data_IF_442786488183
#
_entry.id   IF_442786488183
#
_cell.length_a   1.000
_cell.length_b   1.000
_cell.length_c   1.000
_cell.angle_alpha   90.00
_cell.angle_beta   90.00
_cell.angle_gamma   90.00
#
_symmetry.space_group_name_H-M   'P 1'
#
loop_
_entity.id
_entity.type
_entity.pdbx_description
1 polymer ?
#
# COMPACT_ATOMS: atom_id res chain seq x y z
N UNK A 1 -22.24 22.50 20.28
CA UNK A 1 -23.22 21.52 19.18
C UNK A 1 -22.91 20.78 18.46
N UNK A 2 -22.31 19.28 18.51
CA UNK A 2 -22.00 18.81 18.73
C UNK A 2 -22.14 18.15 16.73
N UNK A 3 -20.96 18.22 16.21
CA UNK A 3 -21.50 17.92 14.24
C UNK A 3 -22.37 16.11 14.46
N UNK A 4 -22.76 16.23 13.63
CA UNK A 4 -23.95 15.54 13.26
C UNK A 4 -23.01 14.00 12.71
N UNK A 5 -23.53 13.13 13.49
CA UNK A 5 -22.90 11.63 12.92
C UNK A 5 -22.81 11.28 11.61
N UNK A 6 -23.91 12.19 10.28
CA UNK A 6 -23.69 12.07 8.88
C UNK A 6 -23.05 12.89 8.31
N UNK A 7 -21.81 14.16 8.59
CA UNK A 7 -20.93 14.74 8.13
C UNK A 7 -19.88 13.92 7.99
N UNK A 8 -19.19 12.48 8.36
CA UNK A 8 -18.59 11.94 8.41
C UNK A 8 -18.13 11.34 7.05
N UNK A 9 -19.31 11.25 6.05
CA UNK A 9 -19.78 10.26 5.18
C UNK A 9 -19.04 11.10 3.49
N UNK A 10 -18.25 12.18 3.57
CA UNK A 10 -18.00 12.86 2.32
C UNK A 10 -16.94 12.49 2.02
N UNK A 11 -15.97 12.23 2.74
CA UNK A 11 -14.35 12.19 1.86
C UNK A 11 -14.28 10.40 1.50
N UNK A 12 -15.27 9.54 2.34
CA UNK A 12 -14.96 7.90 1.87
C UNK A 12 -16.01 7.95 0.67
N UNK A 13 -16.86 8.60 0.87
CA UNK A 13 -17.93 8.36 -0.63
C UNK A 13 -17.01 8.91 -1.85
N UNK A 14 -16.37 10.01 -1.61
CA UNK A 14 -15.88 10.56 -2.86
C UNK A 14 -14.63 9.11 -3.50
N UNK A 15 -13.76 8.77 -2.43
CA UNK A 15 -12.94 7.71 -3.07
C UNK A 15 -13.30 6.25 -3.91
N UNK A 16 -14.65 6.55 -2.84
CA UNK A 16 -15.53 4.62 -3.31
C UNK A 16 -16.34 5.19 -4.53
N UNK A 17 -16.58 6.72 -5.33
CA UNK A 17 -17.35 6.27 -6.35
C UNK A 17 -16.41 6.96 -7.25
N UNK A 18 -15.01 7.71 -7.15
CA UNK A 18 -13.79 7.37 -7.82
C UNK A 18 -13.47 6.01 -8.11
N UNK A 19 -13.74 4.87 -7.52
CA UNK A 19 -12.74 3.81 -7.65
C UNK A 19 -13.94 2.51 -8.48
N UNK A 20 -15.24 3.39 -8.11
CA UNK A 20 -16.42 2.76 -8.81
C UNK A 20 -16.28 2.95 -10.31
N UNK A 21 -16.11 4.47 -10.51
CA UNK A 21 -16.26 4.94 -12.11
C UNK A 21 -14.59 4.05 -12.95
N UNK A 22 -13.62 4.12 -11.88
CA UNK A 22 -12.34 3.28 -12.72
C UNK A 22 -12.68 2.10 -13.31
N UNK A 23 -13.18 1.26 -12.19
CA UNK A 23 -12.89 0.10 -12.37
C UNK A 23 -14.35 -0.57 -12.93
N UNK A 24 -15.66 0.15 -12.66
CA UNK A 24 -17.04 -0.32 -13.55
C UNK A 24 -17.14 -1.52 -13.07
N UNK A 25 -17.17 -2.06 -11.53
CA UNK A 25 -17.10 -3.37 -10.83
C UNK A 25 -18.73 -4.03 -11.27
N UNK A 26 -18.67 -5.32 -11.68
CA UNK A 26 -19.41 -5.83 -11.88
C UNK A 26 -19.75 -6.86 -10.84
N UNK A 27 -18.72 -7.20 -10.26
CA UNK A 27 -19.14 -8.56 -8.96
C UNK A 27 -17.97 -7.37 -7.67
N UNK A 28 -19.33 -7.23 -6.69
CA UNK A 28 -18.51 -6.15 -5.34
C UNK A 28 -18.37 -7.32 -4.15
N UNK A 29 -17.41 -7.24 -3.27
CA UNK A 29 -17.53 -7.68 -2.04
C UNK A 29 -17.42 -6.67 -0.71
N UNK A 30 -18.21 -6.28 0.00
CA UNK A 30 -18.25 -5.47 1.27
C UNK A 30 -17.60 -6.42 2.49
N UNK A 31 -16.73 -6.31 3.15
CA UNK A 31 -17.07 -7.16 4.57
C UNK A 31 -16.73 -5.87 5.94
N UNK A 32 -16.90 -5.71 7.05
CA UNK A 32 -17.26 -4.80 7.86
C UNK A 32 -18.52 -4.10 8.55
N UNK A 33 -18.20 -2.87 8.25
CA UNK A 33 -19.49 -2.13 9.04
C UNK A 33 -20.45 -2.00 7.57
N UNK A 34 -21.79 -1.95 8.17
CA UNK A 34 -22.78 -1.58 7.23
C UNK A 34 -22.85 -0.26 6.86
N UNK A 35 -22.34 0.73 7.57
CA UNK A 35 -22.06 1.98 6.72
C UNK A 35 -21.35 2.03 5.56
N UNK A 36 -20.20 1.51 5.87
CA UNK A 36 -19.11 1.25 4.74
C UNK A 36 -19.88 0.85 3.49
N UNK A 37 -20.99 -0.53 4.08
CA UNK A 37 -21.64 -1.45 2.34
C UNK A 37 -22.63 -0.18 1.85
N UNK A 38 -23.37 0.39 3.06
CA UNK A 38 -23.88 1.85 2.65
C UNK A 38 -23.13 2.78 1.42
N UNK A 39 -22.51 3.29 1.92
CA UNK A 39 -21.57 4.47 1.18
C UNK A 39 -21.34 3.46 -0.21
N UNK A 40 -20.82 2.25 -0.37
CA UNK A 40 -20.19 1.27 -1.37
C UNK A 40 -21.47 1.25 -2.04
N UNK A 41 -22.87 0.79 -1.66
CA UNK A 41 -24.18 0.42 -3.00
C UNK A 41 -24.26 1.61 -3.32
N UNK A 42 -24.47 3.47 -2.53
CA UNK A 42 -24.77 4.51 -3.18
C UNK A 42 -23.81 4.60 -4.08
N UNK A 43 -22.50 4.73 -4.18
CA UNK A 43 -21.24 4.56 -5.27
C UNK A 43 -21.85 4.08 -6.47
N UNK A 44 -21.93 2.71 -5.80
CA UNK A 44 -22.29 1.84 -7.11
C UNK A 44 -23.37 2.34 -8.52
N UNK A 45 -24.66 3.11 -7.63
CA UNK A 45 -25.90 3.28 -7.80
C UNK A 45 -25.35 4.75 -8.73
N UNK A 46 -25.03 5.71 -8.30
CA UNK A 46 -24.41 6.58 -8.60
C UNK A 46 -24.07 7.11 -10.32
N UNK A 47 -22.78 6.01 -10.51
CA UNK A 47 -22.10 5.88 -11.42
C UNK A 47 -22.82 4.98 -12.66
N UNK A 48 -23.95 4.71 -12.99
CA UNK A 48 -25.03 4.51 -13.75
C UNK A 48 -24.34 3.42 -15.07
N UNK A 49 -23.56 2.51 -14.57
CA UNK A 49 -22.56 1.84 -15.15
C UNK A 49 -23.46 0.70 -16.41
N UNK A 50 -24.73 1.16 -16.96
CA UNK A 50 -25.54 0.21 -17.63
C UNK A 50 -25.65 -1.46 -17.79
N UNK A 51 -24.48 -1.98 -16.51
CA UNK A 51 -25.04 -3.20 -15.79
C UNK A 51 -25.21 -2.99 -14.37
N UNK A 52 -25.99 -3.40 -14.07
CA UNK A 52 -26.44 -3.93 -12.79
C UNK A 52 -25.37 -4.46 -11.85
N UNK A 53 -24.63 -4.44 -10.81
CA UNK A 53 -23.42 -4.52 -10.61
C UNK A 53 -24.19 -5.86 -9.35
N UNK A 54 -23.63 -6.26 -8.63
CA UNK A 54 -23.88 -7.47 -7.55
C UNK A 54 -22.76 -7.08 -5.95
N UNK A 55 -23.23 -6.65 -5.27
CA UNK A 55 -22.85 -6.42 -4.10
C UNK A 55 -23.12 -7.33 -2.98
N UNK A 56 -22.44 -8.06 -2.54
CA UNK A 56 -22.17 -9.05 -1.28
C UNK A 56 -21.35 -8.18 -0.13
N UNK A 57 -22.09 -8.36 0.91
CA UNK A 57 -21.98 -7.70 2.03
C UNK A 57 -22.17 -8.99 3.42
N UNK A 58 -20.99 -8.44 4.12
CA UNK A 58 -20.76 -9.99 5.14
C UNK A 58 -20.55 -8.57 6.42
N UNK A 59 -20.86 -8.95 7.45
CA UNK A 59 -21.15 -8.23 8.56
C UNK A 59 -19.59 -8.62 9.24
N UNK A 60 -19.03 -7.83 10.11
CA UNK A 60 -18.29 -8.48 10.85
C UNK A 60 -18.45 -9.27 12.22
N UNK A 61 -19.57 -9.25 12.61
CA UNK A 61 -20.13 -9.71 14.27
C UNK A 61 -21.46 -10.84 13.23
N UNK A 62 -21.08 -11.96 14.19
CA UNK A 62 -22.49 -12.93 14.18
C UNK A 62 -23.93 -12.74 14.15
N UNK A 63 -24.20 -11.51 14.04
CA UNK A 63 -24.84 -11.02 13.92
C UNK A 63 -26.30 -10.64 12.68
N UNK A 64 -25.46 -10.65 11.74
CA UNK A 64 -25.45 -9.94 10.23
C UNK A 64 -25.94 -8.71 10.66
N UNK A 65 -26.25 -8.13 9.00
CA UNK A 65 -26.38 -6.71 8.61
C UNK A 65 -28.09 -6.48 8.71
N UNK A 66 -28.70 -6.32 9.81
CA UNK A 66 -29.92 -6.04 9.85
C UNK A 66 -30.13 -4.70 9.24
N UNK A 67 -29.56 -3.90 9.21
CA UNK A 67 -29.33 -2.50 8.46
C UNK A 67 -29.40 -2.62 7.23
N UNK A 68 -28.41 -3.08 6.66
CA UNK A 68 -28.15 -3.53 5.17
C UNK A 68 -30.03 -3.76 4.73
N UNK A 69 -29.69 -4.89 5.01
CA UNK A 69 -30.82 -6.16 4.65
C UNK A 69 -32.01 -4.88 4.82
N UNK A 70 -32.74 -4.02 5.49
CA UNK A 70 -33.32 -3.47 5.67
C UNK A 70 -33.50 -2.26 4.48
N UNK A 71 -32.00 -1.81 4.15
CA UNK A 71 -32.06 -0.74 3.56
C UNK A 71 -32.40 -1.45 1.85
N UNK A 72 -31.37 -2.39 1.42
CA UNK A 72 -31.91 -3.14 0.31
C UNK A 72 -33.09 -3.24 0.31
N UNK A 73 -34.21 -3.51 1.02
CA UNK A 73 -35.64 -4.00 0.97
C UNK A 73 -36.68 -2.66 0.78
N UNK A 74 -36.18 -1.99 1.59
CA UNK A 74 -37.04 -0.32 1.36
C UNK A 74 -37.02 0.16 0.18
N UNK A 75 -35.22 0.36 -0.53
CA UNK A 75 -34.96 1.08 -1.78
C UNK A 75 -35.06 -0.04 -2.98
N UNK A 76 -35.89 -1.42 -2.96
CA UNK A 76 -36.36 -1.98 -3.93
C UNK A 76 -36.84 -0.65 -5.30
N UNK A 77 -36.77 -1.31 -6.03
CA UNK A 77 -35.68 -1.87 -7.35
C UNK A 77 -34.63 -1.12 -7.40
N UNK A 78 -34.23 -0.18 -6.92
CA UNK A 78 -33.25 0.64 -7.05
C UNK A 78 -31.72 0.23 -6.27
N UNK A 79 -31.89 -0.64 -5.43
CA UNK A 79 -30.69 -1.74 -4.84
C UNK A 79 -30.84 -2.90 -4.53
N UNK A 80 -31.30 -3.38 -5.33
CA UNK A 80 -31.52 -4.65 -5.87
C UNK A 80 -30.26 -6.05 -5.77
N UNK A 81 -29.34 -4.93 -6.44
CA UNK A 81 -27.97 -5.69 -6.48
C UNK A 81 -27.17 -5.65 -4.76
N UNK A 82 -27.45 -5.28 -4.30
CA UNK A 82 -27.32 -5.05 -2.73
C UNK A 82 -27.95 -6.89 -1.87
N UNK A 83 -26.74 -7.73 -1.96
CA UNK A 83 -27.02 -9.33 -0.89
C UNK A 83 -26.15 -9.10 0.30
N UNK A 84 -26.61 -9.26 1.49
CA UNK A 84 -26.59 -9.77 2.66
C UNK A 84 -26.41 -11.05 2.48
N UNK A 85 -25.29 -11.32 3.68
CA UNK A 85 -25.18 -12.60 3.59
C UNK A 85 -25.12 -12.73 5.47
N UNK A 86 -25.88 -13.97 5.55
CA UNK A 86 -26.00 -14.32 6.76
C UNK A 86 -25.00 -14.98 7.08
N UNK A 87 -24.14 -14.53 8.54
CA UNK A 87 -22.86 -15.51 9.42
C UNK A 87 -21.24 -14.88 8.92
N UNK A 88 -20.61 -15.66 9.46
CA UNK A 88 -19.01 -15.23 9.66
C UNK A 88 -18.39 -15.44 7.77
N UNK A 89 -17.82 -14.56 7.35
CA UNK A 89 -16.67 -15.42 5.88
C UNK A 89 -16.20 -16.36 6.75
N UNK A 90 -15.78 -16.32 7.79
CA UNK A 90 -14.69 -17.35 8.17
C UNK A 90 -15.43 -18.46 8.33
N UNK A 91 -16.47 -18.74 8.54
CA UNK A 91 -17.76 -20.16 8.56
C UNK A 91 -17.75 -20.99 7.22
N UNK A 92 -17.64 -19.83 6.10
CA UNK A 92 -18.23 -20.27 4.82
C UNK A 92 -16.98 -21.24 4.32
N UNK A 93 -17.67 -22.21 3.78
CA UNK A 93 -16.70 -23.14 3.25
C UNK A 93 -15.67 -22.60 1.98
N UNK A 94 -14.55 -22.51 1.54
CA UNK A 94 -13.68 -21.76 0.50
C UNK A 94 -14.67 -21.67 -0.84
N UNK A 95 -14.76 -22.86 -0.78
CA UNK A 95 -15.94 -23.28 -2.29
C UNK A 95 -16.63 -22.49 -2.48
N UNK A 96 -17.31 -21.67 -1.44
CA UNK A 96 -18.90 -21.14 -1.87
C UNK A 96 -17.87 -19.84 -2.16
N UNK A 97 -16.80 -19.32 -1.92
CA UNK A 97 -15.98 -18.01 -2.08
C UNK A 97 -15.74 -18.02 -3.34
N UNK A 98 -15.05 -19.33 -3.97
CA UNK A 98 -15.02 -19.46 -5.65
C UNK A 98 -16.04 -19.39 -6.78
N UNK A 99 -17.08 -19.88 -5.81
CA UNK A 99 -18.06 -19.76 -6.79
C UNK A 99 -19.13 -18.15 -7.00
N UNK A 100 -18.88 -17.63 -6.04
CA UNK A 100 -19.72 -16.55 -5.94
C UNK A 100 -18.45 -15.34 -6.73
N UNK A 101 -16.86 -15.64 -6.77
CA UNK A 101 -15.93 -14.82 -7.67
C UNK A 101 -15.83 -15.03 -8.50
N UNK A 102 -14.65 -14.28 -9.11
CA UNK A 102 -13.70 -13.41 -9.14
C UNK A 102 -14.73 -12.16 -8.91
N UNK A 103 -13.88 -11.28 -7.53
CA UNK A 103 -14.14 -10.26 -7.61
C UNK A 103 -13.53 -8.98 -8.14
N UNK A 104 -14.29 -8.20 -8.87
CA UNK A 104 -13.49 -6.75 -9.09
C UNK A 104 -13.32 -5.93 -8.12
N UNK A 105 -13.96 -5.79 -7.44
CA UNK A 105 -13.79 -4.75 -5.93
C UNK A 105 -13.94 -5.66 -4.43
N UNK A 106 -12.93 -5.57 -3.44
CA UNK A 106 -13.15 -5.87 -2.35
C UNK A 106 -13.13 -4.45 -1.23
N UNK A 107 -13.83 -4.48 -0.36
CA UNK A 107 -13.98 -3.29 0.56
C UNK A 107 -13.77 -3.93 2.21
N UNK A 108 -12.44 -3.87 2.94
CA UNK A 108 -12.60 -4.59 4.04
C UNK A 108 -12.40 -3.03 5.01
N UNK A 109 -13.26 -2.78 5.58
CA UNK A 109 -13.30 -2.47 7.12
C UNK A 109 -13.64 -3.48 8.65
N UNK A 110 -12.73 -3.64 8.62
CA UNK A 110 -12.48 -4.92 9.43
C UNK A 110 -12.06 -4.23 11.39
N UNK A 111 -13.01 -4.41 11.98
CA UNK A 111 -12.54 -3.37 13.56
C UNK A 111 -11.13 -3.66 14.02
N UNK A 112 -10.27 -4.60 13.59
CA UNK A 112 -8.86 -4.70 13.99
C UNK A 112 -7.69 -4.61 12.82
N UNK A 113 -6.76 -4.79 12.80
CA UNK A 113 -5.33 -5.65 11.97
C UNK A 113 -5.60 -7.04 11.93
N UNK A 114 -5.69 -7.64 12.58
CA UNK A 114 -5.67 -9.23 12.94
C UNK A 114 -6.75 -9.42 12.13
N UNK A 115 -7.77 -8.81 12.30
CA UNK A 115 -9.45 -9.23 11.58
C UNK A 115 -9.36 -9.08 9.63
N UNK A 116 -8.54 -7.83 9.54
CA UNK A 116 -7.87 -7.43 8.74
C UNK A 116 -7.47 -8.34 7.64
N UNK A 117 -6.10 -8.70 8.30
CA UNK A 117 -5.20 -9.30 7.82
C UNK A 117 -5.76 -10.88 7.49
N UNK A 118 -6.71 -11.54 8.40
CA UNK A 118 -8.03 -12.72 7.71
C UNK A 118 -8.37 -12.20 7.00
N UNK A 119 -9.15 -11.29 6.61
CA UNK A 119 -9.95 -10.80 5.39
C UNK A 119 -9.11 -10.81 4.33
N UNK A 120 -8.01 -10.37 4.35
CA UNK A 120 -6.69 -10.43 2.88
C UNK A 120 -6.58 -11.90 2.50
N UNK A 121 -5.79 -12.64 3.54
CA UNK A 121 -5.69 -14.13 3.51
C UNK A 121 -7.17 -14.64 2.42
N UNK A 122 -8.01 -14.40 3.45
CA UNK A 122 -9.18 -15.42 2.90
C UNK A 122 -9.51 -14.41 1.25
N UNK A 123 -10.04 -13.82 1.17
CA UNK A 123 -10.42 -13.16 -0.08
C UNK A 123 -9.30 -12.66 -1.10
N UNK A 124 -8.36 -12.62 -1.29
CA UNK A 124 -6.96 -12.04 -2.28
C UNK A 124 -7.13 -12.93 -3.01
N UNK A 125 -7.01 -14.77 -2.93
CA UNK A 125 -7.32 -15.87 -4.03
C UNK A 125 -8.99 -14.93 -4.79
N UNK A 126 -9.56 -14.34 -4.44
CA UNK A 126 -10.87 -14.66 -5.30
C UNK A 126 -10.62 -13.29 -5.87
N UNK A 127 -10.06 -12.29 -6.20
CA UNK A 127 -10.23 -10.95 -6.83
C UNK A 127 -9.40 -11.23 -8.16
N UNK A 128 -10.15 -11.25 -9.03
CA UNK A 128 -9.96 -11.35 -10.50
C UNK A 128 -9.00 -10.54 -10.91
N UNK A 129 -8.14 -10.54 -11.81
CA UNK A 129 -7.38 -9.93 -12.70
C UNK A 129 -7.45 -8.40 -12.88
N UNK A 130 -6.43 -7.40 -12.35
CA UNK A 130 -6.94 -6.28 -12.44
C UNK A 130 -7.68 -5.28 -10.93
N UNK A 131 -8.58 -6.14 -10.46
CA UNK A 131 -9.29 -6.16 -9.64
C UNK A 131 -8.53 -5.79 -8.30
N UNK A 132 -9.23 -4.92 -7.59
CA UNK A 132 -9.02 -3.91 -6.29
C UNK A 132 -9.65 -4.82 -5.05
N UNK A 133 -8.62 -4.94 -4.20
CA UNK A 133 -9.11 -5.24 -2.62
C UNK A 133 -8.49 -3.45 -1.86
N UNK A 134 -9.18 -3.17 -1.10
CA UNK A 134 -9.30 -1.92 -0.57
C UNK A 134 -9.44 -2.25 1.10
N UNK A 135 -8.71 -1.77 2.13
CA UNK A 135 -8.40 -1.74 3.82
C UNK A 135 -8.56 -0.39 4.20
N UNK A 136 -9.70 -0.11 4.87
CA UNK A 136 -9.86 1.43 5.50
C UNK A 136 -9.00 1.29 6.87
N UNK A 137 -8.74 0.58 7.61
CA UNK A 137 -7.58 0.85 8.33
C UNK A 137 -6.50 1.18 8.05
N UNK A 138 -5.64 1.23 6.93
CA UNK A 138 -4.59 1.62 6.69
C UNK A 138 -3.92 2.50 7.20
N UNK A 139 -3.97 3.40 7.35
CA UNK A 139 -3.09 4.49 7.72
C UNK A 139 -2.90 4.90 8.96
N UNK A 140 -1.74 3.83 9.47
CA UNK A 140 -0.30 4.48 9.96
C UNK A 140 0.25 4.59 8.81
N UNK A 141 1.53 5.32 8.83
CA UNK A 141 2.90 5.72 8.14
C UNK A 141 3.34 4.01 8.16
N UNK A 142 3.19 3.52 6.89
CA UNK A 142 3.99 2.30 6.75
C UNK A 142 5.11 1.31 7.13
N UNK A 143 5.51 2.60 7.93
CA UNK A 143 7.01 2.07 8.83
C UNK A 143 6.36 1.35 10.65
N UNK A 144 4.86 1.79 10.68
CA UNK A 144 3.77 1.20 11.86
C UNK A 144 2.84 0.97 11.55
N UNK A 145 2.47 0.43 10.07
CA UNK A 145 1.65 -0.62 10.35
C UNK A 145 2.16 -2.27 9.88
N UNK A 146 1.88 -3.35 10.95
CA UNK A 146 2.60 -4.63 10.46
C UNK A 146 1.78 -4.73 9.45
N UNK A 147 1.10 -4.95 9.24
CA UNK A 147 0.12 -5.64 8.38
C UNK A 147 0.23 -5.08 6.56
N UNK A 148 0.88 -3.58 6.76
CA UNK A 148 1.15 -3.24 5.42
C UNK A 148 2.66 -3.30 4.62
N UNK A 149 3.63 -3.62 5.93
CA UNK A 149 4.83 -4.20 5.93
C UNK A 149 4.70 -5.86 5.23
N UNK A 150 3.99 -6.45 6.11
CA UNK A 150 4.30 -7.60 5.68
C UNK A 150 3.26 -8.00 4.06
N UNK A 151 2.48 -7.21 3.56
CA UNK A 151 1.77 -7.13 2.45
C UNK A 151 2.79 -6.42 1.17
N UNK A 152 3.61 -5.78 1.51
CA UNK A 152 4.66 -5.47 0.66
C UNK A 152 5.77 -5.94 0.71
N UNK A 153 6.13 -6.66 1.51
CA UNK A 153 7.35 -7.50 1.66
C UNK A 153 7.12 -8.96 0.97
N UNK A 154 5.60 -9.42 1.27
CA UNK A 154 6.08 -11.12 0.77
C UNK A 154 4.87 -11.25 -0.59
N UNK A 155 4.30 -9.98 -1.08
CA UNK A 155 3.30 -10.19 -2.12
C UNK A 155 3.57 -8.93 -3.35
N UNK A 156 4.89 -8.61 -3.26
CA UNK A 156 4.96 -7.20 -4.30
C UNK A 156 5.02 -7.42 -5.57
N UNK A 157 5.66 -8.36 -6.10
CA UNK A 157 5.27 -9.58 -7.30
C UNK A 157 4.00 -9.67 -8.30
N UNK A 158 3.03 -9.67 -7.31
CA UNK A 158 1.79 -10.02 -7.89
C UNK A 158 1.35 -8.85 -7.95
N UNK A 159 1.65 -7.43 -6.85
CA UNK A 159 0.60 -6.84 -6.45
C UNK A 159 0.87 -4.94 -6.65
N UNK A 160 0.08 -3.95 -7.01
CA UNK A 160 0.66 -2.70 -7.42
C UNK A 160 -0.32 -1.92 -5.88
N UNK A 161 0.43 -1.79 -5.03
CA UNK A 161 -0.34 -1.26 -4.04
C UNK A 161 -0.59 0.41 -3.70
N UNK A 162 -1.23 1.23 -2.99
CA UNK A 162 -1.48 2.71 -3.41
C UNK A 162 -2.20 2.91 -1.77
N UNK A 163 -2.08 3.85 -1.32
CA UNK A 163 -2.41 4.27 -0.19
C UNK A 163 -3.04 6.09 -0.16
N UNK A 164 -4.42 6.10 0.18
CA UNK A 164 -5.03 6.65 0.06
C UNK A 164 -5.65 7.88 1.54
N UNK A 165 -4.78 8.88 1.86
CA UNK A 165 -5.31 9.34 3.15
C UNK A 165 -6.81 10.08 3.47
N UNK A 166 -7.26 10.32 3.93
CA UNK A 166 -8.77 10.25 4.51
C UNK A 166 -8.31 12.08 4.50
N UNK A 167 -9.08 13.04 4.68
CA UNK A 167 -9.02 14.15 4.39
C UNK A 167 -9.58 15.13 6.11
N UNK A 168 -10.30 14.11 6.32
CA UNK A 168 -11.43 14.71 7.77
C UNK A 168 -10.60 13.92 9.12
N UNK A 169 -10.17 15.12 10.22
CA UNK A 169 -10.27 14.36 11.42
C UNK A 169 -8.74 14.33 12.11
N UNK A 170 -8.43 14.43 13.55
CA UNK A 170 -7.48 14.65 14.06
C UNK A 170 -7.03 12.76 14.10
N UNK A 171 -7.37 12.26 13.91
CA UNK A 171 -7.12 10.46 14.13
C UNK A 171 -7.36 10.19 12.45
N UNK A 172 -7.20 10.36 11.47
CA UNK A 172 -7.35 9.77 10.20
C UNK A 172 -7.20 8.71 9.61
N UNK A 173 -7.81 7.85 9.82
CA UNK A 173 -7.43 6.15 9.25
C UNK A 173 -7.69 6.07 7.85
N UNK A 174 -6.59 6.24 6.85
CA UNK A 174 -6.96 6.02 5.30
C UNK A 174 -7.22 4.88 4.80
N UNK A 175 -7.41 4.87 3.58
CA UNK A 175 -7.28 3.62 3.06
C UNK A 175 -6.54 2.88 1.71
N UNK A 176 -6.22 1.93 1.62
CA UNK A 176 -4.90 0.92 1.27
C UNK A 176 -5.74 0.46 0.31
N UNK A 177 -5.22 0.18 -1.00
CA UNK A 177 -5.20 -0.31 -2.07
C UNK A 177 -4.34 -1.02 -2.60
N UNK A 178 -5.23 -2.37 -2.97
CA UNK A 178 -3.74 -3.37 -3.64
C UNK A 178 -4.78 -3.89 -4.50
N UNK A 179 -4.20 -3.65 -5.91
CA UNK A 179 -4.29 -4.22 -7.55
C UNK A 179 -3.75 -4.88 -7.58
N UNK A 180 -4.45 -6.15 -8.34
CA UNK A 180 -3.52 -7.37 -8.77
C UNK A 180 -3.58 -7.27 -10.40
N UNK A 181 -1.90 -7.43 -10.16
CA UNK A 181 -1.63 -7.69 -11.74
C UNK A 181 -2.35 -8.51 -12.52
N UNK A 182 -2.30 -7.99 -13.48
CA UNK A 182 -2.56 -8.67 -14.91
C UNK A 182 -1.15 -9.36 -15.74
N UNK A 183 -1.38 -10.07 -16.64
CA UNK A 183 -0.43 -11.10 -17.31
C UNK A 183 0.30 -9.80 -18.65
N UNK A 184 -0.26 -8.80 -18.91
CA UNK A 184 -0.25 -7.69 -19.84
C UNK A 184 0.48 -6.69 -18.88
N UNK A 185 1.96 -6.27 -19.55
CA UNK A 185 1.93 -4.94 -18.56
C UNK A 185 1.59 -3.65 -19.68
N UNK A 186 0.44 -3.02 -18.31
CA UNK A 186 0.05 -1.77 -18.71
C UNK A 186 0.95 -0.55 -19.12
N UNK A 187 1.09 0.44 -19.88
CA UNK A 187 1.33 1.64 -20.28
C UNK A 187 0.96 2.86 -19.57
N UNK A 188 -0.11 2.58 -18.47
CA UNK A 188 -0.35 4.05 -17.89
C UNK A 188 -0.46 3.36 -16.15
N UNK A 189 0.24 3.92 -15.40
CA UNK A 189 0.82 3.32 -13.78
C UNK A 189 -0.89 3.96 -12.93
N UNK A 190 -1.36 2.78 -12.38
CA UNK A 190 -2.45 2.82 -11.22
C UNK A 190 -2.46 4.21 -10.82
N UNK A 191 -1.58 4.94 -10.15
CA UNK A 191 -1.06 6.15 -9.88
C UNK A 191 -1.90 7.02 -10.79
N UNK A 192 -1.46 7.30 -12.06
CA UNK A 192 -2.28 8.07 -12.97
C UNK A 192 -3.94 7.70 -13.36
N UNK A 193 -4.45 6.07 -13.34
CA UNK A 193 -5.45 6.09 -12.82
C UNK A 193 -6.46 6.19 -12.10
N UNK A 194 -5.71 6.44 -10.58
CA UNK A 194 -6.77 6.86 -9.81
C UNK A 194 -6.32 8.76 -9.69
N UNK A 195 -5.58 9.11 -9.64
CA UNK A 195 -5.55 10.79 -10.17
C UNK A 195 -6.92 10.87 -11.02
N UNK A 196 -7.10 10.65 -12.36
CA UNK A 196 -7.60 10.61 -13.13
C UNK A 196 -9.09 10.71 -13.24
N UNK A 197 -9.34 9.08 -11.95
CA UNK A 197 -10.75 8.63 -11.74
C UNK A 197 -11.20 9.80 -10.63
N UNK A 198 -10.64 10.35 -9.58
CA UNK A 198 -11.09 10.86 -8.23
C UNK A 198 -10.23 12.52 -8.36
N UNK A 199 -9.41 13.37 -8.89
CA UNK A 199 -9.04 14.76 -9.02
C UNK A 199 -8.38 14.71 -7.83
N UNK A 200 -8.11 13.31 -6.86
CA UNK A 200 -6.92 13.58 -5.91
C UNK A 200 -5.79 13.62 -5.83
N UNK A 201 -5.07 14.43 -5.57
CA UNK A 201 -3.23 13.97 -5.22
C UNK A 201 -3.10 12.99 -4.75
N UNK A 202 -2.50 12.05 -4.84
CA UNK A 202 -2.49 10.67 -3.99
C UNK A 202 -1.20 10.71 -4.02
N UNK A 203 -0.93 10.65 -1.93
CA UNK A 203 0.08 10.40 -1.69
C UNK A 203 0.70 8.59 -2.00
N UNK A 204 1.49 8.76 -3.08
CA UNK A 204 2.45 7.38 -3.26
C UNK A 204 3.52 7.75 -2.25
N UNK A 205 3.30 6.59 -1.33
CA UNK A 205 4.51 5.81 -1.14
C UNK A 205 5.06 5.23 -2.11
N UNK A 206 6.28 5.83 -2.80
CA UNK A 206 7.00 5.11 -3.34
C UNK A 206 7.69 4.12 -2.50
N UNK A 207 6.94 2.98 -2.42
CA UNK A 207 7.35 1.90 -2.78
C UNK A 207 9.02 1.09 -3.71
N UNK A 208 9.87 1.22 -2.69
CA UNK A 208 11.26 0.99 -2.80
C UNK A 208 10.77 0.33 -3.92
N UNK A 209 10.90 0.98 -4.81
CA UNK A 209 11.35 -0.34 -6.01
C UNK A 209 12.16 1.32 -6.93
N UNK A 210 13.34 1.26 -6.41
CA UNK A 210 14.25 2.22 -6.68
C UNK A 210 15.22 1.58 -7.57
N UNK A 211 16.11 1.79 -8.79
CA UNK A 211 16.66 1.33 -9.27
C UNK A 211 18.21 0.39 -8.23
N UNK A 212 18.55 -0.78 -8.60
CA UNK A 212 19.59 -0.82 -7.90
C UNK A 212 19.25 -1.30 -6.36
N UNK A 213 19.27 -2.66 -6.06
CA UNK A 213 18.58 -3.05 -4.63
C UNK A 213 19.56 -2.30 -3.73
N UNK A 214 19.16 -1.75 -2.86
CA UNK A 214 19.61 -1.08 -2.15
C UNK A 214 20.80 -1.77 -0.95
N UNK A 215 22.01 -1.49 -0.64
CA UNK A 215 23.21 -1.78 -0.45
C UNK A 215 22.70 -2.80 0.83
N UNK A 216 21.66 -1.98 1.68
CA UNK A 216 20.83 -2.67 2.53
C UNK A 216 19.86 -3.53 2.30
N UNK A 217 18.98 -3.79 0.99
CA UNK A 217 18.44 -5.53 0.73
C UNK A 217 19.46 -6.04 0.38
N UNK A 218 20.40 -5.73 -0.85
CA UNK A 218 21.23 -7.06 -0.96
C UNK A 218 22.13 -7.48 0.41
N UNK A 219 22.43 -6.71 1.95
CA UNK A 219 22.91 -6.94 3.43
C UNK A 219 21.81 -7.95 3.79
N UNK A 220 20.40 -7.92 3.60
CA UNK A 220 19.86 -8.41 4.21
C UNK A 220 19.25 -9.70 3.39
N UNK A 221 19.65 -9.34 1.94
CA UNK A 221 19.48 -10.82 0.85
C UNK A 221 20.69 -11.82 1.57
N UNK A 222 21.87 -11.65 1.83
CA UNK A 222 23.26 -12.19 2.16
C UNK A 222 22.74 -12.83 3.92
N UNK A 223 21.95 -11.92 4.69
CA UNK A 223 21.37 -12.39 6.22
C UNK A 223 20.45 -13.34 5.39
N UNK A 224 19.68 -13.52 4.31
CA UNK A 224 18.56 -14.60 4.39
C UNK A 224 19.78 -15.84 4.04
N UNK A 225 20.66 -15.70 3.15
CA UNK A 225 21.57 -16.69 2.85
C UNK A 225 22.03 -17.50 3.75
N UNK A 226 22.77 -16.62 5.17
CA UNK A 226 22.99 -16.97 6.34
C UNK A 226 22.30 -17.92 6.99
N UNK A 227 20.80 -17.36 7.15
CA UNK A 227 19.48 -18.18 8.04
C UNK A 227 19.63 -19.77 7.20
N UNK A 228 19.72 -19.79 6.05
CA UNK A 228 19.71 -21.20 5.47
C UNK A 228 20.76 -22.09 5.93
N UNK A 229 21.04 -23.05 6.55
CA UNK A 229 21.92 -23.94 6.73
C UNK A 229 22.52 -24.53 5.74
N UNK A 230 22.31 -25.01 4.39
CA UNK A 230 23.09 -25.95 3.50
C UNK A 230 23.98 -24.59 3.27
N UNK A 231 23.12 -23.61 2.93
CA UNK A 231 23.83 -21.90 1.55
C UNK A 231 25.16 -21.50 2.88
N UNK A 232 24.85 -20.66 4.28
CA UNK A 232 25.68 -20.68 5.26
C UNK A 232 26.75 -22.00 5.62
N UNK A 233 26.38 -23.59 5.23
CA UNK A 233 27.70 -24.22 5.53
C UNK A 233 28.63 -24.39 4.18
N UNK A 234 28.48 -23.71 3.19
CA UNK A 234 29.45 -24.31 2.31
C UNK A 234 30.01 -22.68 2.07
N UNK A 235 29.32 -21.58 1.82
CA UNK A 235 30.18 -20.32 2.29
C UNK A 235 31.10 -20.63 3.49
N UNK A 236 30.73 -21.09 4.42
CA UNK A 236 32.25 -21.00 5.44
C UNK A 236 33.03 -21.70 5.12
N UNK A 237 32.40 -22.89 4.83
CA UNK A 237 33.65 -24.20 3.93
C UNK A 237 34.56 -23.86 3.01
N UNK A 238 34.07 -22.35 1.91
CA UNK A 238 34.96 -21.37 0.96
C UNK A 238 35.76 -20.78 2.08
N UNK A 239 34.90 -19.99 3.09
CA UNK A 239 36.14 -19.01 4.04
C UNK A 239 37.00 -20.00 4.83
N UNK A 240 37.22 -21.08 4.43
CA UNK A 240 38.26 -21.60 5.49
C UNK A 240 39.17 -22.46 4.53
N UNK A 241 39.30 -22.10 2.96
CA UNK A 241 40.27 -21.87 1.61
C UNK A 241 39.54 -23.24 0.85
N UNK A 242 38.32 -23.92 0.97
CA UNK A 242 38.16 -24.91 0.04
C UNK A 242 37.24 -24.43 -1.48
N UNK A 243 37.98 -24.06 -2.02
CA UNK A 243 37.76 -23.76 -3.61
C UNK A 243 37.31 -24.45 -4.64
N UNK A 244 37.20 -25.61 -4.49
CA UNK A 244 36.99 -26.40 -5.21
C UNK A 244 35.47 -27.63 -5.27
N UNK A 245 34.91 -27.68 -5.98
CA UNK A 245 32.98 -28.31 -5.75
C UNK A 245 33.71 -29.86 -5.40
N UNK A 246 34.15 -30.27 -5.54
CA UNK A 246 35.16 -31.53 -5.22
C UNK A 246 35.11 -31.71 -4.10
N UNK A 247 36.40 -30.60 -3.24
CA UNK A 247 36.58 -30.79 -1.95
C UNK A 247 35.55 -30.06 -0.94
N UNK A 248 34.54 -29.00 -1.45
CA UNK A 248 32.84 -28.51 -0.86
C UNK A 248 32.43 -29.79 -0.48
N UNK A 249 31.89 -30.76 -1.63
CA UNK A 249 30.58 -31.62 -1.37
C UNK A 249 31.93 -32.66 -0.53
N UNK A 250 32.77 -33.14 -0.52
CA UNK A 250 33.72 -33.78 0.26
C UNK A 250 33.54 -33.36 1.96
N UNK A 251 33.51 -31.93 1.89
CA UNK A 251 33.49 -31.31 3.17
C UNK A 251 32.49 -31.16 4.05
N UNK A 252 31.36 -30.75 2.74
CA UNK A 252 29.56 -30.10 3.64
C UNK A 252 28.77 -31.71 3.39
N UNK A 253 29.08 -32.73 2.75
CA UNK A 253 28.09 -33.79 2.92
C UNK A 253 27.18 -33.41 1.96
N UNK A 254 26.93 -32.45 1.28
CA UNK A 254 25.53 -32.33 0.63
C UNK A 254 25.95 -33.20 -0.59
N UNK A 255 24.28 -33.54 -1.26
CA UNK A 255 24.67 -34.20 -2.40
C UNK A 255 24.52 -33.10 -3.30
N UNK A 256 25.03 -33.16 -4.67
CA UNK A 256 25.57 -32.98 -6.01
C UNK A 256 24.69 -31.60 -6.38
N UNK A 257 23.82 -32.16 -6.55
CA UNK A 257 22.53 -31.12 -7.24
C UNK A 257 22.30 -29.94 -6.00
N UNK A 258 22.17 -30.41 -4.54
CA UNK A 258 22.07 -29.45 -3.73
C UNK A 258 23.36 -27.97 -3.35
N UNK A 259 24.45 -28.75 -3.52
CA UNK A 259 25.61 -28.14 -3.83
C UNK A 259 25.89 -26.92 -4.73
N UNK A 260 25.32 -27.88 -5.86
CA UNK A 260 25.64 -26.86 -6.91
C UNK A 260 24.31 -25.92 -6.97
N UNK A 261 23.10 -26.20 -6.62
CA UNK A 261 22.01 -25.17 -6.09
C UNK A 261 22.66 -23.71 -4.99
N UNK A 262 23.65 -24.67 -3.78
CA UNK A 262 23.75 -23.23 -2.82
C UNK A 262 24.69 -22.50 -3.59
N UNK A 263 26.15 -22.55 -4.60
CA UNK A 263 27.24 -22.22 -4.79
C UNK A 263 26.35 -21.52 -6.09
N UNK A 264 25.47 -21.67 -6.78
CA UNK A 264 24.77 -20.67 -7.47
C UNK A 264 23.94 -19.13 -7.08
N UNK A 265 23.68 -19.77 -6.07
CA UNK A 265 22.45 -18.70 -5.04
C UNK A 265 24.25 -17.89 -4.60
N UNK A 266 25.13 -18.54 -4.01
CA UNK A 266 26.02 -17.27 -3.30
C UNK A 266 26.51 -16.67 -4.38
N UNK A 267 27.18 -17.28 -5.95
CA UNK A 267 27.10 -16.45 -6.92
C UNK A 267 26.47 -15.10 -7.03
N UNK A 268 25.00 -15.38 -6.84
CA UNK A 268 23.89 -14.60 -7.35
C UNK A 268 23.91 -13.24 -6.23
N UNK A 269 24.24 -13.58 -5.41
CA UNK A 269 24.18 -12.82 -4.34
C UNK A 269 25.59 -11.75 -3.97
N UNK A 270 26.73 -12.52 -4.88
CA UNK A 270 27.97 -11.87 -5.35
C UNK A 270 28.33 -11.74 -3.94
N UNK A 271 28.26 -12.89 -2.99
CA UNK A 271 28.97 -13.18 -1.52
C UNK A 271 30.05 -14.32 -2.09
N UNK A 272 30.24 -15.22 -3.27
CA UNK A 272 31.35 -15.81 -3.84
C UNK A 272 31.36 -15.57 -5.20
N UNK A 273 32.82 -15.09 -5.28
CA UNK A 273 33.20 -15.22 -6.63
C UNK A 273 34.24 -16.24 -7.57
N UNK A 274 34.43 -16.27 -8.58
CA UNK A 274 35.61 -17.17 -9.06
C UNK A 274 36.77 -16.29 -9.53
N UNK A 275 37.80 -16.67 -8.96
CA UNK A 275 39.16 -16.32 -9.52
C UNK A 275 39.87 -17.34 -9.55
N UNK A 276 40.78 -17.21 -11.15
CA UNK A 276 41.74 -18.24 -11.34
C UNK A 276 41.16 -19.88 -11.31
N UNK A 277 39.71 -20.31 -11.66
CA UNK A 277 38.79 -21.04 -11.28
C UNK A 277 38.73 -21.76 -9.96
N UNK A 278 39.17 -21.35 -8.77
CA UNK A 278 38.87 -21.35 -7.57
C UNK A 278 37.57 -20.21 -6.87
N UNK A 279 36.53 -21.08 -6.33
CA UNK A 279 35.70 -20.73 -5.42
C UNK A 279 36.00 -19.54 -4.31
N UNK A 280 35.71 -18.36 -3.87
CA UNK A 280 36.46 -17.14 -3.08
C UNK A 280 35.39 -16.14 -2.61
N UNK A 281 35.79 -16.22 -1.64
CA UNK A 281 34.55 -14.82 -1.01
C UNK A 281 34.91 -13.82 -1.27
N UNK A 282 34.10 -13.10 -1.62
CA UNK A 282 34.13 -11.33 -2.38
C UNK A 282 34.12 -10.80 -1.10
N UNK A 283 34.97 -10.33 -0.74
CA UNK A 283 35.22 -9.40 0.65
C UNK A 283 34.84 -8.00 0.34
N UNK A 284 34.96 -8.01 -0.54
CA UNK A 284 34.44 -6.33 -0.86
C UNK A 284 32.69 -6.39 -0.87
N UNK A 285 32.04 -7.12 -1.18
CA UNK A 285 30.75 -7.19 -0.62
C UNK A 285 30.42 -7.06 0.80
N UNK A 286 31.71 -7.66 1.64
CA UNK A 286 31.50 -7.32 2.69
C UNK A 286 31.77 -5.80 3.38
N UNK A 287 33.03 -5.79 2.97
CA UNK A 287 33.52 -4.30 3.27
C UNK A 287 32.56 -3.35 3.15
N UNK A 288 31.59 -3.58 1.71
CA UNK A 288 30.64 -2.21 1.34
C UNK A 288 29.55 -2.69 1.94
N UNK A 289 29.48 -3.24 3.07
CA UNK A 289 28.02 -4.01 4.08
C UNK A 289 29.00 -3.08 5.51
N UNK A 290 30.03 -3.23 5.67
CA UNK A 290 31.01 -2.13 6.75
C UNK A 290 30.54 -0.55 6.53
N UNK A 291 30.74 -0.75 5.34
CA UNK A 291 29.82 1.38 5.02
C UNK A 291 28.45 1.44 5.12
N UNK A 292 27.70 0.61 5.56
CA UNK A 292 26.41 0.76 5.61
C UNK A 292 26.32 1.88 6.95
N UNK A 293 25.55 2.53 7.14
CA UNK A 293 25.69 3.98 7.92
C UNK A 293 25.01 2.96 9.08
N UNK A 294 25.61 3.29 10.11
CA UNK A 294 25.47 2.56 11.98
C UNK A 294 24.31 3.53 12.48
N UNK A 295 23.93 4.13 12.15
CA UNK A 295 22.83 5.24 12.47
C UNK A 295 21.45 5.24 12.06
N UNK A 296 20.70 5.11 13.32
CA UNK A 296 19.17 5.37 12.79
C UNK A 296 18.74 6.15 11.53
N UNK A 297 17.77 6.11 11.04
CA UNK A 297 17.69 6.59 9.41
C UNK A 297 17.61 8.09 9.23
N UNK A 298 18.43 8.72 8.55
CA UNK A 298 18.64 10.01 7.79
C UNK A 298 17.28 10.32 7.45
N UNK A 299 16.60 11.60 7.47
CA UNK A 299 16.11 12.12 6.72
C UNK A 299 16.71 12.28 5.06
N UNK A 300 15.78 11.10 4.12
CA UNK A 300 15.55 11.31 2.54
C UNK A 300 15.57 12.79 2.20
N UNK A 301 17.00 13.28 1.89
CA UNK A 301 17.25 13.95 1.08
C UNK A 301 17.55 13.53 -0.57
N UNK A 302 16.32 13.24 -1.08
CA UNK A 302 16.34 13.03 -3.21
C UNK A 302 15.11 14.11 -3.13
N UNK A 303 15.39 15.04 -4.72
CA UNK A 303 14.55 15.56 -4.88
C UNK A 303 13.43 15.04 -5.48
N UNK A 304 12.55 15.13 -4.75
CA UNK A 304 11.14 14.11 -5.70
C UNK A 304 10.19 15.03 -6.89
N UNK A 305 10.35 16.22 -7.13
CA UNK A 305 9.52 16.99 -8.20
C UNK A 305 10.01 18.19 -8.76
N UNK A 306 10.71 17.66 -10.03
CA UNK A 306 10.97 18.37 -11.24
C UNK A 306 10.69 18.85 -12.21
N UNK A 307 9.47 17.93 -12.85
CA UNK A 307 8.85 18.88 -13.77
C UNK A 307 7.49 19.75 -13.33
N UNK A 308 6.93 19.53 -12.59
CA UNK A 308 6.13 21.05 -12.11
C UNK A 308 6.07 21.14 -10.49
N UNK A 309 7.31 21.70 -10.44
CA UNK A 309 7.02 22.00 -8.47
C UNK A 309 5.98 23.10 -8.53
N UNK A 310 5.75 23.96 -9.49
CA UNK A 310 5.17 25.30 -9.29
C UNK A 310 3.20 24.93 -9.14
N UNK A 311 3.04 23.64 -9.92
CA UNK A 311 1.99 23.26 -9.83
C UNK A 311 1.65 22.31 -8.82
N UNK A 312 2.48 22.03 -8.28
CA UNK A 312 2.46 21.06 -6.89
C UNK A 312 2.16 21.81 -5.71
N UNK A 313 3.04 22.52 -5.62
CA UNK A 313 2.90 23.69 -4.50
C UNK A 313 1.51 24.07 -4.23
N UNK A 314 0.71 25.14 -5.49
CA UNK A 314 -0.23 25.90 -5.67
C UNK A 314 -1.30 24.42 -5.75
N UNK A 315 -1.41 23.60 -5.47
CA UNK A 315 -2.65 22.45 -5.17
C UNK A 315 -2.23 22.08 -4.06
N UNK A 316 -1.21 22.11 -3.05
CA UNK A 316 -1.10 22.19 -1.51
C UNK A 316 -1.77 23.59 -1.43
N UNK A 317 -1.35 24.52 -1.90
CA UNK A 317 -2.02 25.93 -0.94
C UNK A 317 -3.45 26.33 -1.59
N UNK A 318 -4.60 25.58 -2.71
CA UNK A 318 -5.71 25.20 -2.69
C UNK A 318 -6.12 24.39 -1.32
N UNK A 319 -5.80 23.68 -0.91
CA UNK A 319 -6.43 22.79 0.37
C UNK A 319 -6.21 23.77 1.62
N UNK A 320 -5.89 25.18 1.24
CA UNK A 320 -5.51 26.39 2.62
C UNK A 320 -6.82 27.05 2.45
N UNK A 321 -7.61 28.03 3.18
CA UNK A 321 -8.45 28.81 2.81
C UNK A 321 -7.66 29.85 2.72
N UNK A 322 -8.41 30.46 1.62
CA UNK A 322 -7.83 32.02 1.18
C UNK A 322 -8.25 33.16 1.91
N UNK A 323 -9.25 32.91 2.80
CA UNK A 323 -10.28 33.82 3.55
C UNK A 323 -9.62 33.45 5.05
N UNK A 324 -9.38 32.93 5.21
CA UNK A 324 -9.60 32.91 6.66
C UNK A 324 -7.74 32.09 7.45
N UNK A 325 -7.52 32.26 8.52
CA UNK A 325 -5.58 32.26 8.57
C UNK A 325 -5.79 30.62 9.57
N UNK A 326 -5.41 29.91 8.92
CA UNK A 326 -4.66 28.50 9.18
C UNK A 326 -3.17 28.79 10.16
N UNK A 327 -3.91 27.77 11.40
CA UNK A 327 -2.50 27.80 12.18
C UNK A 327 -0.92 27.06 12.24
N UNK A 328 -0.04 27.06 12.23
CA UNK A 328 1.20 26.67 11.90
C UNK A 328 0.52 24.68 12.04
N UNK A 329 0.38 24.66 13.56
CA UNK A 329 0.18 23.16 13.18
C UNK A 329 -0.79 22.21 12.40
N UNK A 330 -2.13 23.22 11.96
CA UNK A 330 -2.91 22.54 10.62
C UNK A 330 -2.47 22.56 9.30
N UNK A 331 -1.50 24.06 9.30
CA UNK A 331 -0.74 23.84 7.73
C UNK A 331 0.31 22.78 7.98
N UNK A 332 1.35 22.29 8.95
CA UNK A 332 2.12 21.18 9.08
C UNK A 332 0.76 20.11 9.27
N UNK A 333 0.12 19.82 9.60
CA UNK A 333 -0.67 18.28 9.37
C UNK A 333 -0.73 18.43 7.47
N UNK A 334 -1.13 20.19 6.95
CA UNK A 334 -1.42 19.65 5.45
C UNK A 334 -0.07 19.09 4.90
N UNK A 335 1.31 19.76 5.50
CA UNK A 335 2.33 19.86 4.57
C UNK A 335 2.67 18.60 4.95
N UNK A 336 2.67 17.83 5.57
CA UNK A 336 2.80 15.95 5.92
C UNK A 336 2.33 15.04 5.13
N UNK A 337 1.13 15.65 4.44
CA UNK A 337 0.53 14.62 3.57
C UNK A 337 1.54 14.38 2.15
N UNK A 338 2.34 15.58 2.19
CA UNK A 338 2.86 15.47 0.70
C UNK A 338 5.01 15.31 0.84
N UNK A 339 5.09 15.98 2.51
CA UNK A 339 7.06 15.70 2.37
C UNK A 339 6.96 15.29 3.90
N UNK A 340 8.20 14.70 4.52
CA UNK A 340 8.24 14.19 5.70
C UNK A 340 9.20 15.45 6.13
N UNK A 341 9.68 16.67 5.38
CA UNK A 341 10.26 17.64 5.93
C UNK A 341 9.02 18.45 5.41
N UNK A 342 8.07 18.29 6.30
CA UNK A 342 6.81 19.17 6.16
C UNK A 342 7.05 20.53 6.69
N UNK A 343 8.00 20.73 7.66
CA UNK A 343 8.53 22.16 7.70
C UNK A 343 9.26 22.85 6.27
N UNK A 344 10.11 22.22 5.57
CA UNK A 344 11.12 22.68 4.13
C UNK A 344 10.00 23.12 3.58
N UNK A 345 8.77 22.40 3.06
CA UNK A 345 7.63 22.20 2.74
C UNK A 345 6.96 23.60 2.66
N UNK A 346 6.62 23.66 4.03
CA UNK A 346 5.76 24.59 4.14
C UNK A 346 7.04 26.12 4.14
N UNK A 347 7.81 26.07 4.61
CA UNK A 347 8.66 27.37 3.92
C UNK A 347 8.59 27.35 3.02
N UNK A 348 9.14 26.76 1.62
CA UNK A 348 8.75 26.82 0.37
C UNK A 348 7.63 27.33 -0.11
N UNK A 349 6.61 26.83 0.41
CA UNK A 349 5.24 27.35 -0.27
C UNK A 349 4.87 29.04 0.19
N UNK A 350 5.88 29.30 1.37
CA UNK A 350 5.53 30.75 1.65
C UNK A 350 6.84 31.34 0.67
N UNK A 351 7.78 30.97 0.61
CA UNK A 351 8.96 31.64 -0.53
C UNK A 351 8.30 31.72 -1.62
N UNK A 352 7.63 30.89 -2.30
CA UNK A 352 6.92 30.72 -3.17
C UNK A 352 5.77 31.66 -3.88
N UNK A 353 5.57 32.11 -2.61
CA UNK A 353 4.27 33.22 -2.35
C UNK A 353 2.86 32.55 -2.64
N UNK A 354 2.91 30.99 -2.31
CA UNK A 354 1.32 30.18 -2.34
C UNK A 354 0.74 30.68 -0.98
N UNK A 355 1.53 30.42 0.30
CA UNK A 355 1.18 31.15 1.36
C UNK A 355 1.78 32.63 1.70
N UNK A 356 0.71 33.10 2.40
CA UNK A 356 0.94 34.43 2.82
C UNK A 356 1.47 33.78 4.79
N UNK A 357 2.49 34.12 5.23
CA UNK A 357 2.37 34.00 6.57
C UNK A 357 2.54 35.49 7.98
N UNK A 358 1.80 35.08 8.88
CA UNK A 358 1.45 36.96 9.73
C UNK A 358 2.79 36.51 10.29
N UNK A 359 3.10 38.22 10.93
CA UNK A 359 4.17 38.49 11.20
C UNK A 359 4.86 37.80 12.88
N UNK A 360 4.13 37.70 13.24
CA UNK A 360 4.18 36.32 14.87
C UNK A 360 4.43 34.93 14.49
N UNK A 361 4.41 34.51 12.97
CA UNK A 361 5.35 33.62 12.38
C UNK A 361 4.71 31.83 12.39
N UNK A 362 3.06 31.56 13.11
CA UNK A 362 2.14 31.09 13.83
C UNK A 362 0.81 31.03 13.14
N UNK A 363 0.56 31.77 12.18
CA UNK A 363 -0.60 31.48 10.89
C UNK A 363 -0.37 31.87 9.48
N UNK A 364 -0.95 31.07 8.66
CA UNK A 364 -0.94 30.95 7.20
C UNK A 364 -1.87 31.07 6.48
N UNK A 365 -1.92 31.70 5.78
CA UNK A 365 -2.91 31.88 4.28
C UNK A 365 -2.77 31.57 3.23
N UNK A 366 -4.08 31.21 2.43
CA UNK A 366 -3.71 31.15 0.97
C UNK A 366 -3.50 31.88 -0.15
N UNK A 367 -2.78 32.70 -0.71
CA UNK A 367 -2.66 33.09 -1.62
C UNK A 367 -3.18 32.79 -3.31
N UNK A 368 -4.21 33.27 -3.47
CA UNK A 368 -4.76 33.15 -4.68
C UNK A 368 -4.36 33.73 -6.00
N UNK A 369 -3.11 33.10 -6.74
CA UNK A 369 -2.64 32.91 -7.84
C UNK A 369 -3.13 32.64 -8.92
N UNK A 370 -3.67 33.19 -9.67
CA UNK A 370 -4.02 32.75 -10.93
C UNK A 370 -2.63 31.83 -11.72
#
# INVERSE_FOLDING_TARGET
MSASSWDRIDSSFEILSGLVRLLRPTSVLSVGSGSSTLALARALESVGSGITPRLLSFADDDGGDSGVERFARENRPRFDFVEPIDGSLFDMPPRHLRDVGPFDLVWIDGESLVTDARFVRALWPHVGPNGILAIENSYLPAEANPLWNAILRFCADDVEALTLPRVDGEDSMGVGLLRRRSDSVREVSFTDDMVAATGVPLRFESIGVHDDAPLLDRATGVLHVLADPDLRTVLFAIGTGLSTVVALQTHTGLPGRALHKAIARLFAMSVVTRVDDRLVIDEKTFEEFLKLPRTKPQPTQIPRYSRDRAEFLKVIAQQLSSTTWSSEHQVNELCRFFDDDYATLRRELVDTGFLERNSAGSMYRALGKE
#
